data_IF_881917676918
#
_entry.id   IF_881917676918
#
_cell.length_a   1.000
_cell.length_b   1.000
_cell.length_c   1.000
_cell.angle_alpha   90.00
_cell.angle_beta   90.00
_cell.angle_gamma   90.00
#
_symmetry.space_group_name_H-M   'P 1'
#
loop_
_entity.id
_entity.type
_entity.pdbx_description
1 polymer ?
#
# COMPACT_ATOMS: atom_id res chain seq x y z
N UNK A 1 -35.86 -13.55 8.15
CA UNK A 1 -34.36 -13.83 7.51
C UNK A 1 -32.98 -12.71 8.37
N UNK A 2 -32.37 -13.27 8.92
CA UNK A 2 -30.94 -12.59 9.47
C UNK A 2 -30.50 -11.13 8.52
N UNK A 3 -30.46 -10.25 8.90
CA UNK A 3 -30.23 -9.15 8.20
C UNK A 3 -28.83 -9.12 7.79
N UNK A 4 -28.15 -9.86 6.45
CA UNK A 4 -26.92 -10.15 5.96
C UNK A 4 -26.06 -8.85 5.76
N UNK A 5 -26.83 -7.65 5.71
CA UNK A 5 -25.93 -6.15 6.00
C UNK A 5 -26.39 -5.65 7.07
N UNK A 6 -25.59 -4.92 7.74
CA UNK A 6 -25.72 -3.77 8.60
C UNK A 6 -26.27 -2.70 8.06
N UNK A 7 -27.00 -2.26 8.46
CA UNK A 7 -26.93 -0.73 8.12
C UNK A 7 -26.06 0.55 8.52
N UNK A 8 -26.10 1.23 7.79
CA UNK A 8 -24.70 2.32 7.34
C UNK A 8 -24.42 2.66 8.96
N UNK A 9 -25.79 2.72 9.75
CA UNK A 9 -25.52 3.63 11.19
C UNK A 9 -24.72 2.35 12.21
N UNK A 10 -25.37 0.96 11.82
CA UNK A 10 -25.21 -0.13 12.39
C UNK A 10 -23.44 -0.42 12.68
N UNK A 11 -22.71 -0.12 10.89
CA UNK A 11 -21.61 0.05 10.76
C UNK A 11 -20.89 1.24 11.90
N UNK A 12 -21.29 2.19 11.52
CA UNK A 12 -20.85 3.38 12.18
C UNK A 12 -20.56 3.37 13.88
N UNK A 13 -21.50 2.59 14.47
CA UNK A 13 -21.64 2.24 15.80
C UNK A 13 -20.64 1.17 16.04
N UNK A 14 -20.39 0.54 15.32
CA UNK A 14 -19.83 -0.98 15.28
C UNK A 14 -18.18 -0.51 15.05
N UNK A 15 -17.79 0.36 13.98
CA UNK A 15 -16.59 1.13 14.26
C UNK A 15 -16.33 1.69 15.27
N UNK A 16 -17.01 2.48 16.02
CA UNK A 16 -16.62 3.42 17.07
C UNK A 16 -16.47 2.56 18.49
N UNK A 17 -17.10 1.62 18.19
CA UNK A 17 -16.75 0.32 19.70
C UNK A 17 -15.55 -0.19 19.59
N UNK A 18 -15.37 -0.97 18.26
CA UNK A 18 -13.61 -1.72 17.76
C UNK A 18 -12.79 -0.44 18.20
N UNK A 19 -12.63 0.67 18.31
CA UNK A 19 -11.50 1.33 18.64
C UNK A 19 -10.52 1.66 17.65
N UNK A 20 -9.78 2.87 17.53
CA UNK A 20 -8.94 3.27 16.25
C UNK A 20 -8.29 2.09 15.66
N UNK A 21 -8.28 1.66 14.98
CA UNK A 21 -7.41 0.98 13.49
C UNK A 21 -6.56 1.70 13.18
N UNK A 22 -5.84 2.58 13.72
CA UNK A 22 -4.60 3.29 13.42
C UNK A 22 -3.30 2.43 13.64
N UNK A 23 -3.37 1.72 14.79
CA UNK A 23 -2.65 1.05 15.11
C UNK A 23 -1.75 -0.16 13.64
N UNK A 24 -3.13 -0.49 13.53
CA UNK A 24 -2.73 -1.84 12.47
C UNK A 24 -2.72 -1.48 11.18
N UNK A 25 -3.21 -0.19 11.11
CA UNK A 25 -3.60 0.45 9.67
C UNK A 25 -2.06 0.92 9.14
N UNK A 26 -1.41 1.47 10.71
CA UNK A 26 -0.26 2.28 10.34
C UNK A 26 1.10 0.97 9.92
N UNK A 27 1.21 -0.05 10.90
CA UNK A 27 1.97 -1.20 10.47
C UNK A 27 1.49 -1.95 9.24
N UNK A 28 0.49 -2.21 8.87
CA UNK A 28 0.12 -2.41 7.43
C UNK A 28 0.50 -1.43 6.02
N UNK A 29 0.75 -0.20 6.48
CA UNK A 29 0.94 0.49 5.95
C UNK A 29 3.01 0.87 5.50
N UNK A 30 3.35 0.83 6.91
CA UNK A 30 4.94 0.74 6.94
C UNK A 30 5.36 -0.69 6.50
N UNK A 31 4.48 -1.71 6.60
CA UNK A 31 5.73 -2.83 5.77
C UNK A 31 5.03 -3.02 4.23
N UNK A 32 3.86 -2.64 4.08
CA UNK A 32 3.86 -2.26 2.37
C UNK A 32 4.84 -1.69 1.90
N UNK A 33 4.75 -0.17 2.47
CA UNK A 33 6.35 0.99 2.03
C UNK A 33 7.58 0.26 1.88
N UNK A 34 7.63 -0.87 3.16
CA UNK A 34 8.74 -0.86 2.97
C UNK A 34 9.30 -1.88 2.27
N UNK A 35 8.09 -3.16 1.70
CA UNK A 35 8.52 -3.92 0.99
C UNK A 35 8.16 -3.23 -0.61
N UNK A 36 7.53 -1.89 -1.17
CA UNK A 36 7.73 -1.26 -1.95
C UNK A 36 9.17 -0.69 -2.53
N UNK A 37 9.51 0.07 -1.61
CA UNK A 37 10.94 0.69 -1.72
C UNK A 37 11.61 -0.43 -1.68
N UNK A 38 11.94 -1.75 -1.10
CA UNK A 38 12.91 -2.35 -1.29
C UNK A 38 13.00 -3.61 -2.28
N UNK A 39 11.86 -3.80 -2.90
CA UNK A 39 11.00 -4.42 -4.08
C UNK A 39 11.53 -3.68 -5.13
N UNK A 40 11.14 -2.51 -5.10
CA UNK A 40 11.54 -1.12 -6.35
C UNK A 40 12.77 -1.08 -6.46
N UNK A 41 13.77 -0.86 -5.66
CA UNK A 41 15.30 -0.75 -5.88
C UNK A 41 15.85 -2.02 -6.72
N UNK A 42 15.90 -3.39 -6.75
CA UNK A 42 16.26 -4.02 -7.85
C UNK A 42 15.62 -4.31 -9.05
N UNK A 43 14.39 -3.60 -9.19
CA UNK A 43 13.41 -3.53 -10.45
C UNK A 43 14.09 -2.28 -10.84
N UNK A 44 13.85 -1.78 -10.28
CA UNK A 44 14.70 0.32 -10.89
C UNK A 44 16.11 0.34 -11.47
N UNK A 45 16.60 -0.73 -10.93
CA UNK A 45 18.05 -1.16 -11.20
C UNK A 45 17.69 -2.16 -12.54
N UNK A 46 17.59 -2.71 -12.43
CA UNK A 46 17.23 -4.01 -13.82
C UNK A 46 16.21 -3.27 -15.06
N UNK A 47 15.37 -2.12 -14.86
CA UNK A 47 14.57 -1.45 -15.50
C UNK A 47 15.81 -0.65 -16.46
N UNK A 48 16.11 0.10 -15.58
CA UNK A 48 17.21 1.09 -16.11
C UNK A 48 18.42 0.52 -16.69
N UNK A 49 19.18 -0.40 -16.53
CA UNK A 49 20.18 -1.42 -17.06
C UNK A 49 19.63 -1.45 -18.21
N UNK A 50 18.35 -2.39 -18.48
CA UNK A 50 17.99 -3.24 -20.06
C UNK A 50 17.73 -2.06 -21.31
N UNK A 51 17.14 -0.70 -20.52
CA UNK A 51 16.77 0.36 -21.36
C UNK A 51 17.90 1.30 -21.87
N UNK A 52 19.06 1.71 -20.82
CA UNK A 52 20.09 2.79 -21.21
C UNK A 52 21.33 2.07 -21.04
N UNK A 53 21.60 1.35 -20.66
CA UNK A 53 23.04 0.79 -20.24
C UNK A 53 23.65 1.28 -19.81
N UNK A 54 24.89 2.01 -21.03
CA UNK A 54 25.91 2.99 -19.68
C UNK A 54 25.64 4.56 -19.33
N UNK A 55 24.17 4.47 -19.68
CA UNK A 55 24.76 6.26 -19.96
C UNK A 55 23.63 6.57 -18.66
N UNK A 56 24.52 6.97 -17.69
CA UNK A 56 24.66 7.40 -16.60
C UNK A 56 23.31 7.70 -16.05
N UNK A 57 23.85 9.29 -16.61
CA UNK A 57 22.42 9.97 -16.44
C UNK A 57 20.90 9.96 -16.63
N UNK A 58 20.56 8.73 -17.71
CA UNK A 58 19.57 8.35 -17.91
C UNK A 58 19.13 7.21 -17.24
N UNK A 59 20.02 6.36 -16.13
CA UNK A 59 20.08 5.23 -15.81
C UNK A 59 19.48 5.73 -14.20
N UNK A 60 20.10 6.77 -13.59
CA UNK A 60 19.71 7.31 -12.21
C UNK A 60 18.88 7.83 -12.49
N UNK A 61 17.79 8.66 -13.51
CA UNK A 61 16.97 9.23 -13.60
C UNK A 61 15.73 7.92 -13.91
N UNK A 62 15.89 7.27 -14.34
CA UNK A 62 14.63 6.12 -14.65
C UNK A 62 14.78 5.21 -13.31
N UNK A 63 15.76 4.72 -12.74
CA UNK A 63 15.83 4.10 -11.87
C UNK A 63 15.09 4.61 -10.47
N UNK A 64 15.51 5.98 -10.60
CA UNK A 64 14.71 6.76 -9.33
C UNK A 64 13.50 6.86 -9.39
N UNK A 65 12.56 7.00 -11.00
CA UNK A 65 11.25 7.05 -11.32
C UNK A 65 10.64 5.71 -11.08
N UNK A 66 11.14 4.66 -11.55
CA UNK A 66 10.73 3.38 -11.21
C UNK A 66 10.15 2.73 -9.67
N UNK A 67 11.08 3.30 -9.04
CA UNK A 67 11.43 3.44 -7.39
C UNK A 67 10.18 3.96 -6.96
N UNK A 68 10.18 5.23 -6.95
CA UNK A 68 8.95 6.02 -6.41
C UNK A 68 7.67 5.17 -7.30
N UNK A 69 7.94 4.90 -8.45
CA UNK A 69 6.57 4.40 -8.87
C UNK A 69 6.08 2.64 -8.40
N UNK A 70 6.78 2.00 -8.19
CA UNK A 70 6.73 0.90 -7.48
C UNK A 70 6.48 1.26 -5.62
N UNK A 71 7.48 2.04 -4.76
CA UNK A 71 6.83 2.21 -3.96
C UNK A 71 5.39 3.08 -3.59
N UNK A 72 5.10 4.34 -4.71
CA UNK A 72 3.59 4.21 -4.38
C UNK A 72 2.71 3.50 -4.37
N UNK A 73 2.82 2.61 -5.73
CA UNK A 73 1.91 1.21 -6.58
C UNK A 73 1.89 0.29 -4.42
N UNK A 74 2.63 0.10 -4.17
CA UNK A 74 2.53 -0.80 -2.51
C UNK A 74 2.09 -0.45 -2.08
N UNK A 75 2.20 1.43 -1.82
CA UNK A 75 1.89 1.81 -0.82
C UNK A 75 0.37 2.17 -0.65
N UNK A 76 -0.33 2.56 -1.92
CA UNK A 76 -1.77 2.21 -2.25
C UNK A 76 -2.49 1.50 -2.35
N UNK A 77 -1.54 -0.16 -2.49
CA UNK A 77 -2.01 -1.43 -2.30
C UNK A 77 -2.04 -1.84 -0.92
N UNK A 78 -1.18 -0.89 0.04
CA UNK A 78 -0.80 -0.74 1.69
C UNK A 78 -2.60 -0.18 2.35
N UNK A 79 -2.81 0.89 1.40
CA UNK A 79 -3.97 1.90 1.81
C UNK A 79 -4.96 1.26 1.62
N UNK A 80 -5.26 0.19 0.22
CA UNK A 80 -6.22 -0.32 0.53
C UNK A 80 -6.73 -1.69 0.93
N UNK A 81 -5.62 -2.34 1.54
CA UNK A 81 -5.44 -3.32 2.27
C UNK A 81 -5.63 -3.11 4.07
N UNK A 82 -5.01 -2.14 3.96
CA UNK A 82 -5.16 -1.41 5.62
C UNK A 82 -6.62 -0.76 5.82
N UNK A 83 -7.12 -0.40 4.81
CA UNK A 83 -8.28 0.43 5.41
C UNK A 83 -9.44 -0.48 4.74
N UNK A 84 -9.09 -1.93 3.79
CA UNK A 84 -10.01 -3.42 4.01
C UNK A 84 -10.18 -3.82 5.30
N UNK A 85 -9.18 -3.65 5.73
CA UNK A 85 -9.07 -4.93 7.38
C UNK A 85 -9.58 -3.84 8.21
N UNK A 86 -9.67 -2.57 8.45
CA UNK A 86 -10.31 -2.16 9.03
C UNK A 86 -11.40 -1.58 9.24
N UNK A 87 -11.81 -1.77 8.00
CA UNK A 87 -13.49 -1.44 7.22
C UNK A 87 -14.02 -2.80 7.66
N UNK A 88 -13.44 -3.97 7.56
CA UNK A 88 -14.35 -5.19 7.64
C UNK A 88 -14.62 -6.07 9.33
N UNK A 89 -15.28 -4.99 9.89
CA UNK A 89 -16.22 -5.58 10.70
C UNK A 89 -16.73 -6.63 10.52
N UNK A 90 -15.93 -7.86 11.25
CA UNK A 90 -16.60 -9.11 11.44
C UNK A 90 -17.79 -8.91 12.58
N UNK A 91 -19.22 -9.05 11.94
CA UNK A 91 -20.12 -9.37 12.66
C UNK A 91 -20.36 -11.03 12.68
#
# INVERSE_FOLDING_TARGET
MPRQYPTPKEYAEAQQELGSCLPEFRETLRRAVTFGASAGVPFGFYVAYRQHGRDIRAFAGKSLATWVATTLTFGAIGLMAGTYNCLRVQM
#
